data_IF_026805956591
#
_entry.id   IF_026805956591
#
_cell.length_a   1.000
_cell.length_b   1.000
_cell.length_c   1.000
_cell.angle_alpha   90.00
_cell.angle_beta   90.00
_cell.angle_gamma   90.00
#
_symmetry.space_group_name_H-M   'P 1'
#
loop_
_entity.id
_entity.type
_entity.pdbx_description
1 polymer ?
#
# COMPACT_ATOMS: atom_id res chain seq x y z
N UNK A 1 -5.96 2.15 10.97
CA UNK A 1 -5.03 2.54 12.27
C UNK A 1 -3.58 1.89 11.97
N UNK A 2 -2.20 1.92 12.34
CA UNK A 2 -1.02 2.10 12.21
C UNK A 2 -0.31 2.62 13.45
N UNK A 3 -0.04 1.46 14.76
CA UNK A 3 0.13 2.36 15.52
C UNK A 3 -0.76 3.64 16.45
N UNK A 4 -0.30 4.59 16.53
CA UNK A 4 -1.24 5.69 17.00
C UNK A 4 -1.87 6.39 15.34
N UNK A 5 -0.90 6.39 14.48
CA UNK A 5 -1.62 7.18 13.35
C UNK A 5 -3.22 6.66 11.96
N UNK A 6 -3.65 7.58 11.89
CA UNK A 6 -4.99 6.90 11.41
C UNK A 6 -5.02 7.41 10.06
N UNK A 7 -4.80 6.34 9.01
CA UNK A 7 -4.40 6.52 7.52
C UNK A 7 -5.68 5.47 6.90
N UNK A 8 -6.07 6.58 5.52
CA UNK A 8 -6.89 5.71 4.78
C UNK A 8 -6.03 5.24 3.20
N UNK A 9 -6.49 3.77 2.90
CA UNK A 9 -6.15 3.64 1.53
C UNK A 9 -6.80 4.40 0.33
N UNK A 10 -5.79 5.50 0.07
CA UNK A 10 -5.80 6.03 -1.40
C UNK A 10 -6.89 5.29 -2.73
N UNK A 11 -7.52 5.75 -3.61
CA UNK A 11 -7.87 4.95 -4.85
C UNK A 11 -6.40 4.92 -6.21
N UNK A 12 -5.31 5.76 -5.75
CA UNK A 12 -4.27 5.60 -6.38
C UNK A 12 -3.58 4.41 -6.67
N UNK A 13 -3.57 3.89 -7.84
CA UNK A 13 -3.20 2.64 -7.89
C UNK A 13 -1.36 2.48 -7.96
N UNK A 14 -0.56 1.36 -7.26
CA UNK A 14 1.02 0.92 -7.16
C UNK A 14 0.79 -0.05 -7.90
N UNK A 15 1.19 0.55 -9.36
CA UNK A 15 1.61 -0.64 -10.43
C UNK A 15 3.11 -0.47 -10.96
N UNK A 16 4.13 -0.08 -10.02
CA UNK A 16 5.83 -0.73 -10.45
C UNK A 16 5.94 0.41 -11.59
N UNK A 17 7.00 1.55 -10.87
CA UNK A 17 7.60 2.46 -11.74
C UNK A 17 8.75 2.02 -12.13
N UNK A 18 9.60 2.95 -12.85
CA UNK A 18 10.80 2.64 -13.39
C UNK A 18 11.77 1.99 -12.43
N UNK A 19 11.71 2.21 -11.43
CA UNK A 19 12.59 1.87 -9.83
C UNK A 19 12.03 0.89 -9.63
N UNK A 20 11.34 0.74 -9.81
CA UNK A 20 10.79 -0.63 -9.43
C UNK A 20 10.97 -1.99 -10.41
N UNK A 21 11.51 -1.46 -12.13
CA UNK A 21 11.76 -2.34 -12.68
C UNK A 21 13.18 -2.30 -12.56
N UNK A 22 14.09 -1.46 -12.44
CA UNK A 22 15.49 -1.59 -12.13
C UNK A 22 15.73 -2.12 -10.60
N UNK A 23 14.92 -2.17 -10.00
CA UNK A 23 15.16 -3.16 -9.05
C UNK A 23 14.95 -4.43 -8.51
N UNK A 24 13.95 -4.85 -9.81
CA UNK A 24 13.35 -6.34 -9.80
C UNK A 24 13.32 -6.69 -10.58
N UNK A 25 13.15 -6.00 -12.10
CA UNK A 25 13.51 -6.72 -13.35
C UNK A 25 11.92 -6.74 -13.56
N UNK A 26 11.42 -6.88 -15.09
CA UNK A 26 10.70 -6.15 -16.31
C UNK A 26 9.07 -7.14 -15.93
N UNK A 27 10.10 -8.52 -15.55
CA UNK A 27 9.03 -9.41 -15.37
C UNK A 27 8.48 -9.52 -14.30
N UNK A 28 8.75 -8.97 -12.77
CA UNK A 28 8.04 -8.48 -11.63
C UNK A 28 7.30 -7.56 -11.73
N UNK A 29 7.71 -6.49 -12.66
CA UNK A 29 6.75 -5.32 -12.56
C UNK A 29 5.47 -6.02 -13.55
N UNK A 30 5.57 -6.99 -14.54
CA UNK A 30 4.47 -7.31 -15.23
C UNK A 30 3.29 -8.35 -14.19
N UNK A 31 4.03 -8.86 -13.19
CA UNK A 31 3.53 -9.79 -12.79
C UNK A 31 2.71 -9.29 -11.94
N UNK A 32 3.00 -8.25 -11.02
CA UNK A 32 2.52 -7.14 -9.92
C UNK A 32 1.32 -6.09 -10.60
N UNK A 33 1.80 -5.78 -12.07
CA UNK A 33 0.97 -5.29 -12.59
C UNK A 33 -0.56 -5.67 -13.68
N UNK A 34 -0.15 -7.17 -13.31
CA UNK A 34 -0.81 -8.08 -13.91
C UNK A 34 -2.69 -7.79 -13.56
N UNK A 35 -3.90 -7.69 -14.21
CA UNK A 35 -5.28 -7.70 -13.60
C UNK A 35 -5.29 -8.25 -12.38
N UNK A 36 -4.77 -9.39 -12.34
CA UNK A 36 -4.98 -10.51 -11.29
C UNK A 36 -3.97 -9.84 -9.72
N UNK A 37 -2.35 -9.15 -9.84
CA UNK A 37 -1.59 -8.84 -9.23
C UNK A 37 -2.53 -7.23 -8.63
N UNK A 38 -2.99 -6.22 -9.77
CA UNK A 38 -3.75 -5.04 -9.48
C UNK A 38 -5.02 -5.29 -8.32
N UNK A 39 -5.93 -6.55 -8.38
CA UNK A 39 -6.75 -6.91 -7.95
C UNK A 39 -6.65 -7.37 -5.98
N UNK A 40 -5.01 -7.78 -6.22
CA UNK A 40 -4.55 -8.32 -5.50
C UNK A 40 -3.45 -7.13 -4.50
N UNK A 41 -3.20 -6.34 -4.91
CA UNK A 41 -2.69 -5.23 -4.68
C UNK A 41 -1.37 -6.04 -4.30
N UNK A 42 -0.78 -6.89 -5.38
CA UNK A 42 0.77 -7.60 -4.90
C UNK A 42 2.15 -6.43 -4.72
N UNK A 43 1.73 -5.23 -5.52
CA UNK A 43 2.53 -4.41 -5.28
C UNK A 43 2.68 -3.54 -3.86
N UNK A 44 1.57 -3.48 -3.34
CA UNK A 44 1.38 -2.82 -2.43
C UNK A 44 -0.20 -1.90 -2.64
N UNK A 45 0.23 -0.72 -1.99
CA UNK A 45 -1.27 0.10 -1.57
C UNK A 45 -0.48 1.77 -1.67
N UNK A 46 -1.05 2.69 -1.72
CA UNK A 46 -0.95 3.96 -1.11
C UNK A 46 -1.70 4.65 0.15
N UNK A 47 -1.02 4.86 1.00
CA UNK A 47 -1.83 5.61 2.56
C UNK A 47 -1.64 6.95 2.64
N UNK A 48 -2.72 7.65 2.67
CA UNK A 48 -2.88 9.22 3.44
C UNK A 48 -3.02 8.98 5.20
N UNK A 49 -2.30 9.73 5.48
CA UNK A 49 -2.40 10.54 6.89
C UNK A 49 -3.48 11.19 6.89
N UNK A 50 -4.53 10.46 7.67
CA UNK A 50 -5.68 11.59 8.40
C UNK A 50 -5.64 12.06 9.50
N UNK A 51 -4.46 11.34 10.32
CA UNK A 51 -4.62 11.93 12.14
C UNK A 51 -3.35 11.16 11.90
N UNK A 52 -2.38 12.44 12.41
CA UNK A 52 -0.98 12.19 13.25
C UNK A 52 -1.14 11.36 13.96
N UNK A 53 0.53 10.68 14.28
CA UNK A 53 0.67 9.60 15.26
C UNK A 53 2.17 9.30 14.54
N UNK A 54 2.49 8.14 15.60
CA UNK A 54 3.54 7.05 15.48
C UNK A 54 3.15 5.83 15.18
N UNK A 55 4.04 5.30 14.20
CA UNK A 55 4.16 3.70 14.03
C UNK A 55 5.59 3.49 13.98
N UNK A 56 5.92 2.15 14.52
CA UNK A 56 7.33 1.36 15.00
C UNK A 56 6.91 -0.02 14.30
N UNK A 57 8.16 -0.47 14.20
CA UNK A 57 8.35 -1.84 14.18
C UNK A 57 7.75 -2.86 15.06
N UNK A 58 7.01 -3.52 14.93
CA UNK A 58 5.84 -4.82 16.12
C UNK A 58 4.67 -4.07 16.24
N UNK A 59 3.93 -2.74 15.74
CA UNK A 59 2.65 -2.07 16.05
C UNK A 59 1.73 -3.03 14.98
N UNK A 60 0.41 -2.94 15.22
CA UNK A 60 -0.47 -3.97 14.70
C UNK A 60 -1.23 -3.05 13.87
N UNK A 61 -1.32 -3.54 12.85
CA UNK A 61 -2.07 -2.87 11.98
C UNK A 61 -4.09 -3.41 11.63
N UNK A 62 -4.73 -2.43 12.32
CA UNK A 62 -5.82 -2.94 12.65
C UNK A 62 -6.99 -1.85 11.63
N UNK A 63 -7.73 -2.49 11.24
CA UNK A 63 -8.95 -2.14 10.29
C UNK A 63 -9.69 -1.10 11.12
N UNK A 64 -9.93 -0.28 11.11
CA UNK A 64 -11.26 0.75 11.72
C UNK A 64 -12.52 0.80 10.91
N UNK A 65 -13.13 0.89 11.40
CA UNK A 65 -14.35 1.10 10.91
C UNK A 65 -14.47 2.31 10.64
N UNK A 66 -15.08 2.93 9.37
CA UNK A 66 -15.48 3.93 9.43
C UNK A 66 -16.76 4.60 9.93
N UNK A 67 -16.77 5.68 10.97
CA UNK A 67 -17.99 6.26 11.70
C UNK A 67 -18.69 6.89 10.11
N UNK A 68 -19.54 6.41 10.22
CA UNK A 68 -20.69 7.04 9.07
C UNK A 68 -21.45 8.12 9.02
#
# INVERSE_FOLDING_TARGET
MLGTALVEVTAKPHTGCINFVRRYGVDAQRFVGSDVGRRHRLRGIYVRIITDGTAGVGDLATKVNATG
#
